data_IF_835750125012
#
_entry.id   IF_835750125012
#
_cell.length_a   1.000
_cell.length_b   1.000
_cell.length_c   1.000
_cell.angle_alpha   90.00
_cell.angle_beta   90.00
_cell.angle_gamma   90.00
#
_symmetry.space_group_name_H-M   'P 1'
#
loop_
_entity.id
_entity.type
_entity.pdbx_description
1 polymer ?
#
# COMPACT_ATOMS: atom_id res chain seq x y z
N UNK A 1 -29.22 -7.33 -0.40
CA UNK A 1 -28.11 -7.14 0.03
C UNK A 1 -28.62 -5.28 0.34
N UNK A 2 -27.81 -5.01 1.59
CA UNK A 2 -27.80 -3.47 1.58
C UNK A 2 -26.51 -3.14 2.00
N UNK A 3 -25.93 -2.02 1.19
CA UNK A 3 -24.37 -1.37 0.58
C UNK A 3 -24.18 -0.79 2.19
N UNK A 4 -22.94 -1.30 2.15
CA UNK A 4 -22.39 -0.38 3.69
C UNK A 4 -20.87 0.35 2.93
N UNK A 5 -20.82 1.20 2.85
CA UNK A 5 -19.53 2.11 2.60
C UNK A 5 -19.25 2.67 4.20
N UNK A 6 -17.77 2.00 4.32
CA UNK A 6 -17.27 2.56 5.57
C UNK A 6 -16.10 3.47 5.31
N UNK A 7 -15.39 3.66 6.29
CA UNK A 7 -14.12 4.96 6.08
C UNK A 7 -13.22 4.58 7.23
N UNK A 8 -12.44 3.31 7.22
CA UNK A 8 -11.32 3.49 8.33
C UNK A 8 -10.26 4.24 8.99
N UNK A 9 -10.16 4.54 7.60
CA UNK A 9 -9.40 5.97 7.84
C UNK A 9 -9.36 7.48 8.39
N UNK A 10 -11.29 7.36 8.83
CA UNK A 10 -11.29 8.37 9.11
C UNK A 10 -11.79 7.91 11.14
N UNK A 11 -11.15 6.94 11.26
CA UNK A 11 -11.70 6.03 12.52
C UNK A 11 -10.68 6.72 13.98
N UNK A 12 -11.32 6.76 14.86
CA UNK A 12 -10.19 6.82 15.73
C UNK A 12 -9.11 6.21 15.94
N UNK A 13 -9.46 5.06 15.34
CA UNK A 13 -7.99 3.58 15.92
C UNK A 13 -8.14 3.50 13.99
N UNK A 14 -7.47 3.25 13.10
CA UNK A 14 -7.80 3.27 12.10
C UNK A 14 -7.15 1.64 11.56
N UNK A 15 -6.27 1.03 12.01
CA UNK A 15 -5.89 0.09 12.02
C UNK A 15 -6.98 -1.35 12.74
N UNK A 16 -7.96 -0.72 14.09
CA UNK A 16 -8.63 -1.80 14.02
C UNK A 16 -9.59 -1.61 13.87
N UNK A 17 -10.08 -0.28 13.21
CA UNK A 17 -11.27 -0.37 12.30
C UNK A 17 -11.49 -1.47 11.24
N UNK A 18 -10.28 -0.93 10.27
CA UNK A 18 -10.04 -2.14 9.19
C UNK A 18 -10.59 -3.64 9.92
N UNK A 19 -9.35 -3.63 10.55
CA UNK A 19 -9.65 -5.82 11.09
C UNK A 19 -10.86 -5.70 11.25
N UNK A 20 -12.01 -4.65 12.19
CA UNK A 20 -13.12 -5.08 12.51
C UNK A 20 -13.84 -5.05 11.38
N UNK A 21 -13.72 -4.49 10.23
CA UNK A 21 -14.22 -4.75 9.10
C UNK A 21 -13.76 -6.15 8.18
N UNK A 22 -12.62 -6.45 8.04
CA UNK A 22 -12.43 -7.48 8.11
C UNK A 22 -12.98 -9.01 8.71
N UNK A 23 -13.08 -8.96 9.91
CA UNK A 23 -14.23 -9.74 10.90
C UNK A 23 -15.45 -10.21 10.05
N UNK A 24 -15.82 -8.68 10.43
CA UNK A 24 -17.07 -8.50 9.64
C UNK A 24 -17.80 -8.49 8.41
N UNK A 25 -16.91 -8.53 7.34
CA UNK A 25 -17.68 -8.35 5.99
C UNK A 25 -18.71 -9.29 5.37
N UNK A 26 -19.78 -8.37 5.06
CA UNK A 26 -20.44 -9.35 4.25
C UNK A 26 -20.21 -8.94 2.61
N UNK A 27 -21.28 -9.10 1.52
CA UNK A 27 -21.01 -8.94 0.26
C UNK A 27 -21.88 -7.20 0.26
N UNK A 28 -20.96 -6.94 -0.53
CA UNK A 28 -21.74 -5.15 -0.70
C UNK A 28 -20.73 -4.22 0.28
N UNK A 29 -19.87 -4.78 1.45
CA UNK A 29 -19.55 -3.68 2.06
C UNK A 29 -18.59 -3.48 0.81
N UNK A 30 -17.85 -2.23 1.28
CA UNK A 30 -16.39 -1.16 0.91
C UNK A 30 -15.95 -0.44 1.63
N UNK A 31 -14.75 0.14 1.61
CA UNK A 31 -14.04 1.07 2.44
C UNK A 31 -13.33 1.79 1.87
N UNK A 32 -13.48 2.96 1.99
CA UNK A 32 -12.69 4.05 1.38
C UNK A 32 -11.52 4.04 1.35
N UNK A 33 -11.16 3.91 2.45
CA UNK A 33 -9.42 3.24 2.28
C UNK A 33 -8.99 2.68 1.06
N UNK A 34 -9.94 1.60 0.67
CA UNK A 34 -9.49 0.60 -0.77
C UNK A 34 -10.10 2.13 -1.98
N UNK A 35 -10.86 2.71 -2.09
CA UNK A 35 -11.20 3.71 -2.91
C UNK A 35 -9.93 4.28 -3.44
N UNK A 36 -9.67 4.67 -2.23
CA UNK A 36 -8.12 5.57 -2.08
C UNK A 36 -7.07 5.20 -3.11
N UNK A 37 -6.96 3.56 -3.31
CA UNK A 37 -5.64 3.15 -3.87
C UNK A 37 -5.88 3.04 -5.16
N UNK A 38 -7.16 3.53 -6.29
CA UNK A 38 -7.51 2.96 -7.37
C UNK A 38 -6.43 3.68 -8.07
N UNK A 39 -5.33 4.72 -8.02
CA UNK A 39 -4.31 5.12 -8.97
C UNK A 39 -3.10 4.22 -8.36
N UNK A 40 -3.02 3.62 -7.77
CA UNK A 40 -1.58 2.80 -6.85
C UNK A 40 -2.19 1.87 -7.74
N UNK A 41 -2.85 0.86 -7.89
CA UNK A 41 -3.14 -0.44 -8.05
C UNK A 41 -2.80 -0.12 -9.47
N UNK A 42 -3.61 0.40 -10.49
CA UNK A 42 -3.64 0.85 -11.50
C UNK A 42 -2.18 0.82 -12.21
N UNK A 43 -1.46 2.02 -11.43
CA UNK A 43 0.04 2.54 -11.70
C UNK A 43 1.19 0.91 -11.66
N UNK A 44 0.80 -0.04 -10.62
CA UNK A 44 1.37 -1.38 -10.38
C UNK A 44 0.86 -2.32 -11.15
N UNK A 45 -0.61 -2.18 -11.64
CA UNK A 45 -0.92 -3.51 -12.39
C UNK A 45 -0.45 -3.08 -14.10
N UNK A 46 -0.22 -1.86 -14.36
CA UNK A 46 0.34 -1.43 -15.55
C UNK A 46 2.26 -1.57 -15.74
N UNK A 47 2.31 -1.85 -14.50
CA UNK A 47 3.82 -1.76 -14.72
C UNK A 47 4.11 -3.40 -14.68
N UNK A 48 3.81 -4.16 -14.29
CA UNK A 48 3.70 -5.59 -14.17
C UNK A 48 2.99 -5.66 -16.27
N UNK A 49 2.24 -5.53 -16.57
CA UNK A 49 1.89 -5.61 -18.11
C UNK A 49 3.15 -5.16 -19.41
N UNK A 50 4.16 -5.26 -18.65
CA UNK A 50 5.41 -4.54 -19.21
C UNK A 50 6.44 -5.59 -19.11
N UNK A 51 7.36 -5.83 -20.07
CA UNK A 51 8.43 -6.39 -20.46
C UNK A 51 9.46 -6.24 -18.99
N UNK A 52 10.22 -6.88 -18.36
CA UNK A 52 10.31 -8.43 -18.66
C UNK A 52 9.30 -9.33 -18.62
N UNK A 53 8.47 -9.04 -17.78
CA UNK A 53 7.23 -9.93 -17.52
C UNK A 53 8.21 -11.17 -16.59
N UNK A 54 8.75 -10.83 -16.35
CA UNK A 54 9.53 -11.54 -14.48
C UNK A 54 8.16 -11.49 -13.52
N UNK A 55 8.36 -12.90 -12.88
CA UNK A 55 7.83 -12.88 -11.73
C UNK A 55 8.30 -12.04 -10.87
N UNK A 56 7.02 -11.70 -10.32
CA UNK A 56 7.63 -10.87 -8.39
C UNK A 56 7.94 -12.08 -7.35
N UNK A 57 8.67 -11.71 -6.92
CA UNK A 57 9.76 -12.77 -6.05
C UNK A 57 9.47 -12.29 -4.49
N UNK A 58 8.95 -10.50 -4.02
CA UNK A 58 8.64 -10.04 -2.88
C UNK A 58 8.35 -8.97 -3.41
N UNK A 59 7.67 -8.14 -2.14
CA UNK A 59 7.22 -7.00 -2.13
C UNK A 59 7.51 -6.08 -0.86
N UNK A 60 7.49 -5.04 -1.20
CA UNK A 60 7.23 -3.91 0.19
C UNK A 60 6.97 -2.68 0.18
N UNK A 61 5.59 -2.69 0.84
CA UNK A 61 4.85 -1.63 1.15
C UNK A 61 5.05 -1.18 2.15
N UNK A 62 5.53 0.42 2.03
CA UNK A 62 5.74 1.34 2.95
C UNK A 62 4.82 2.83 3.37
N UNK A 63 4.97 3.39 4.34
CA UNK A 63 3.36 4.10 4.49
C UNK A 63 3.62 4.06 5.98
N UNK A 64 1.97 5.18 6.62
CA UNK A 64 2.11 6.08 7.59
C UNK A 64 1.60 4.57 8.79
N UNK A 65 1.81 4.00 9.53
CA UNK A 65 1.52 3.51 10.65
C UNK A 65 0.25 2.83 10.84
N UNK A 66 -0.73 4.13 10.62
CA UNK A 66 -2.03 4.35 10.81
C UNK A 66 -2.97 4.18 9.80
N UNK A 67 -2.36 3.86 8.68
CA UNK A 67 -3.47 3.62 7.12
C UNK A 67 -3.56 2.60 6.57
N UNK A 68 -4.94 2.52 6.73
CA UNK A 68 -5.11 1.49 6.04
C UNK A 68 -5.06 1.03 4.91
N UNK A 69 -5.31 2.61 3.65
CA UNK A 69 -5.03 2.02 2.33
C UNK A 69 -3.38 1.21 2.54
N UNK A 70 -2.47 1.99 3.21
CA UNK A 70 -1.10 0.81 2.91
C UNK A 70 -1.04 -0.27 3.25
N UNK A 71 -2.19 -0.91 4.30
CA UNK A 71 -2.25 -2.16 4.60
C UNK A 71 -3.35 -3.16 3.56
N UNK A 72 -4.15 -2.35 3.27
CA UNK A 72 -5.17 -3.11 1.97
C UNK A 72 -4.10 -3.03 0.87
N UNK A 73 -2.89 -1.63 0.57
CA UNK A 73 -2.20 -2.16 -0.66
C UNK A 73 -1.55 -3.77 -0.75
N UNK A 74 -1.03 -3.86 0.57
CA UNK A 74 -0.19 -4.36 0.69
C UNK A 74 -0.59 -6.28 0.73
N UNK A 75 -2.27 -6.01 1.71
CA UNK A 75 -2.82 -7.70 1.39
C UNK A 75 -3.54 -7.59 -0.46
N UNK A 76 -3.75 -6.47 -1.35
CA UNK A 76 -4.20 -6.88 -2.62
C UNK A 76 -2.40 -7.40 -3.26
N UNK A 77 -1.76 -6.95 -2.79
CA UNK A 77 -0.49 -7.56 -3.55
C UNK A 77 0.00 -8.87 -3.29
N UNK A 78 -0.43 -9.27 -1.79
CA UNK A 78 -0.42 -10.66 -1.05
C UNK A 78 -1.39 -11.08 -1.57
N UNK A 79 -2.81 -11.11 -2.14
CA UNK A 79 -3.73 -11.66 -2.66
C UNK A 79 -3.40 -12.13 -4.04
N UNK A 80 -2.95 -10.97 -4.73
CA UNK A 80 -2.56 -11.51 -6.21
C UNK A 80 -1.22 -12.04 -6.42
N UNK A 81 -0.14 -11.60 -6.05
CA UNK A 81 0.79 -11.88 -6.15
C UNK A 81 1.40 -13.64 -5.87
N UNK A 82 0.56 -14.10 -4.75
CA UNK A 82 1.10 -15.43 -3.99
C UNK A 82 2.56 -15.20 -3.48
N UNK A 83 3.33 -13.84 -3.44
CA UNK A 83 4.12 -13.95 -2.15
C UNK A 83 4.79 -13.18 -1.52
N UNK A 84 6.06 -13.24 -0.48
CA UNK A 84 6.09 -12.39 0.62
C UNK A 84 6.03 -11.14 0.25
N UNK A 85 4.97 -10.03 0.95
CA UNK A 85 4.74 -9.12 1.10
C UNK A 85 5.29 -8.50 2.84
N UNK A 86 5.98 -7.55 2.91
CA UNK A 86 6.46 -6.69 3.62
C UNK A 86 5.62 -5.59 3.81
N UNK A 87 5.17 -5.40 5.33
CA UNK A 87 4.66 -3.98 5.31
C UNK A 87 5.32 -3.59 6.45
N UNK A 88 5.96 -1.88 5.85
CA UNK A 88 7.01 -0.99 6.61
C UNK A 88 6.14 0.07 7.02
N UNK A 89 6.10 0.46 8.33
CA UNK A 89 5.27 1.70 8.93
C UNK A 89 6.48 2.99 8.81
N UNK A 90 6.23 3.99 8.21
CA UNK A 90 6.64 5.71 8.67
C UNK A 90 5.75 6.25 9.79
N UNK A 91 6.38 7.38 10.19
CA UNK A 91 5.20 8.00 11.18
C UNK A 91 4.43 8.21 10.80
N UNK A 92 2.93 8.59 11.62
CA UNK A 92 1.47 8.37 11.08
C UNK A 92 1.19 9.82 10.92
N UNK A 93 -0.17 10.14 10.07
CA UNK A 93 -0.69 10.68 9.77
C UNK A 93 -0.08 11.08 8.24
N UNK A 94 0.45 10.24 7.55
CA UNK A 94 0.83 10.44 6.46
C UNK A 94 0.14 9.25 5.44
N UNK A 95 0.29 9.12 4.26
CA UNK A 95 -0.25 8.27 3.29
C UNK A 95 0.54 7.07 3.16
N UNK A 96 0.51 5.94 1.76
CA UNK A 96 1.66 5.27 1.27
C UNK A 96 2.45 6.21 0.50
N UNK A 97 3.88 6.09 1.10
CA UNK A 97 4.91 6.42 0.87
C UNK A 97 5.27 5.60 -0.32
N UNK A 98 5.26 4.25 -0.68
CA UNK A 98 6.08 3.34 -1.75
C UNK A 98 5.55 1.88 -1.68
N UNK A 99 5.62 1.18 -2.75
CA UNK A 99 5.69 0.28 -3.33
C UNK A 99 6.69 -0.73 -3.98
N UNK A 100 7.70 -1.45 -3.47
CA UNK A 100 8.20 -2.20 -4.43
C UNK A 100 8.05 -3.63 -4.40
N UNK A 101 7.98 -3.87 -6.03
CA UNK A 101 8.08 -5.20 -6.11
C UNK A 101 9.25 -6.04 -6.82
N UNK A 102 10.24 -6.91 -6.03
CA UNK A 102 11.20 -7.20 -6.53
C UNK A 102 11.11 -8.23 -7.67
N UNK A 103 11.90 -8.05 -8.71
CA UNK A 103 12.55 -9.31 -9.62
C UNK A 103 13.66 -9.69 -9.88
N UNK A 104 13.98 -11.03 -10.54
CA UNK A 104 15.56 -10.87 -10.93
C UNK A 104 16.15 -10.12 -11.56
N UNK A 105 15.80 -9.15 -12.70
CA UNK A 105 16.18 -7.59 -13.11
C UNK A 105 16.43 -6.63 -12.27
N UNK A 106 15.97 -6.81 -11.70
CA UNK A 106 15.72 -5.20 -10.86
C UNK A 106 14.11 -5.03 -10.07
N UNK A 107 14.24 -4.14 -9.23
CA UNK A 107 13.01 -3.79 -8.66
C UNK A 107 11.74 -3.25 -9.72
N UNK A 108 10.50 -3.19 -9.19
CA UNK A 108 9.69 -2.12 -10.02
C UNK A 108 9.65 -1.34 -8.66
N UNK A 109 9.39 0.29 -8.90
CA UNK A 109 9.43 0.83 -7.58
C UNK A 109 8.90 2.20 -7.96
N UNK A 110 7.53 2.01 -6.76
CA UNK A 110 6.55 2.93 -7.06
C UNK A 110 6.84 4.38 -6.20
N UNK A 111 7.33 5.26 -6.12
CA UNK A 111 7.23 6.18 -4.61
C UNK A 111 6.69 7.29 -5.09
N UNK A 112 6.27 8.19 -3.51
CA UNK A 112 5.46 9.21 -3.55
C UNK A 112 5.48 9.87 -2.25
N UNK A 113 6.76 10.74 -2.26
CA UNK A 113 7.03 11.04 -0.72
C UNK A 113 6.66 12.66 -0.52
N UNK A 114 5.97 12.96 -1.46
CA UNK A 114 5.48 14.44 -1.27
C UNK A 114 3.58 14.61 -1.33
N UNK A 115 3.16 13.39 -1.44
CA UNK A 115 1.97 13.16 -1.20
C UNK A 115 0.98 13.34 -2.30
N UNK A 116 1.55 14.16 -3.33
CA UNK A 116 1.18 14.46 -4.87
C UNK A 116 1.65 13.74 -6.40
N UNK A 117 2.99 13.69 -6.02
CA UNK A 117 3.71 12.95 -7.25
C UNK A 117 4.09 11.55 -7.03
N UNK A 118 3.46 10.78 -7.50
CA UNK A 118 4.58 9.45 -7.84
C UNK A 118 4.92 9.08 -9.15
N UNK A 119 5.67 8.59 -8.91
CA UNK A 119 7.38 8.24 -9.80
C UNK A 119 7.39 6.70 -9.48
N UNK A 120 7.69 6.11 -11.16
CA UNK A 120 7.94 4.95 -11.09
C UNK A 120 8.99 4.97 -11.84
N UNK A 121 9.91 3.90 -11.23
CA UNK A 121 11.04 3.32 -11.81
C UNK A 121 10.99 1.54 -11.66
N UNK A 122 11.58 0.99 -12.86
CA UNK A 122 11.88 0.28 -13.02
C UNK A 122 13.07 0.04 -14.06
N UNK A 123 13.89 -1.57 -14.36
CA UNK A 123 14.83 -1.91 -15.11
C UNK A 123 14.50 -1.56 -16.41
N UNK A 124 15.27 -1.11 -17.48
CA UNK A 124 15.03 -1.06 -18.44
C UNK A 124 14.66 0.02 -19.39
N UNK A 125 13.45 1.08 -18.45
CA UNK A 125 12.41 1.69 -18.33
C UNK A 125 13.20 3.13 -18.32
N UNK A 126 12.38 4.45 -18.61
CA UNK A 126 12.64 5.82 -18.37
C UNK A 126 11.65 5.78 -17.11
N UNK A 127 12.25 6.85 -16.20
CA UNK A 127 11.71 7.22 -15.29
C UNK A 127 10.18 7.61 -15.33
N UNK A 128 9.22 7.36 -15.04
CA UNK A 128 7.87 7.78 -15.29
C UNK A 128 7.80 9.19 -14.10
N UNK A 129 6.91 10.21 -14.53
CA UNK A 129 6.09 10.82 -13.13
C UNK A 129 4.74 11.30 -13.52
N UNK A 130 3.89 10.74 -12.40
CA UNK A 130 2.63 11.17 -12.67
C UNK A 130 1.94 11.42 -11.21
N UNK A 131 0.98 12.64 -11.78
CA UNK A 131 -0.27 12.78 -10.58
C UNK A 131 -0.46 11.64 -9.81
N UNK A 132 -0.60 11.09 -8.70
CA UNK A 132 -0.51 10.27 -7.25
C UNK A 132 -1.54 11.11 -6.56
N UNK A 133 -2.11 11.99 -6.38
CA UNK A 133 -2.90 13.02 -5.24
C UNK A 133 -3.42 11.95 -4.68
N UNK A 134 -4.01 12.14 -3.43
CA UNK A 134 -5.00 11.25 -2.26
C UNK A 134 -6.24 12.09 -3.04
N UNK A 135 -7.32 11.31 -3.05
CA UNK A 135 -8.31 11.37 -3.34
C UNK A 135 -9.00 12.27 -2.57
N UNK A 136 -9.92 12.89 -2.53
CA UNK A 136 -10.73 13.23 -1.80
C UNK A 136 -12.01 12.63 -1.35
N UNK A 137 -12.63 12.67 0.28
CA UNK A 137 -13.90 12.07 0.23
C UNK A 137 -14.99 12.04 -0.48
N UNK A 138 -15.12 13.19 -1.04
CA UNK A 138 -16.16 13.08 -2.17
C UNK A 138 -15.89 12.76 -3.44
N UNK A 139 -14.98 12.66 -3.87
CA UNK A 139 -14.12 11.64 -5.32
C UNK A 139 -14.06 10.16 -4.38
N UNK A 140 -14.29 9.94 -3.44
CA UNK A 140 -14.29 8.42 -3.35
C UNK A 140 -15.90 7.92 -3.17
N UNK A 141 -16.61 8.91 -2.80
CA UNK A 141 -17.83 8.41 -1.93
C UNK A 141 -18.85 8.31 -4.12
N UNK A 142 -18.10 9.57 -4.79
CA UNK A 142 -18.41 8.84 -6.38
C UNK A 142 -17.94 7.81 -7.20
N UNK A 143 -16.97 7.65 -6.35
CA UNK A 143 -16.06 6.38 -6.93
C UNK A 143 -17.32 5.14 -7.03
N UNK A 144 -17.76 4.75 -5.55
CA UNK A 144 -18.57 3.59 -5.14
C UNK A 144 -19.95 3.94 -5.22
N UNK A 145 -20.17 4.82 -5.05
CA UNK A 145 -21.85 4.81 -5.47
C UNK A 145 -22.11 4.71 -7.35
N UNK A 146 -20.52 4.60 -8.05
CA UNK A 146 -21.00 4.27 -9.81
C UNK A 146 -20.83 2.76 -9.49
N UNK A 147 -20.49 1.79 -8.63
CA UNK A 147 -20.23 0.48 -9.01
C UNK A 147 -21.33 0.20 -7.97
N UNK A 148 -21.72 -0.89 -8.32
CA UNK A 148 -22.95 -1.51 -6.71
C UNK A 148 -22.95 -3.15 -6.93
N UNK A 149 -22.23 -3.61 -7.56
CA UNK A 149 -22.05 -4.90 -7.52
C UNK A 149 -21.23 -5.05 -6.31
N UNK A 150 -21.02 -5.90 -5.38
CA UNK A 150 -19.88 -6.68 -4.52
C UNK A 150 -18.28 -6.48 -5.15
N UNK A 151 -17.40 -5.93 -4.42
CA UNK A 151 -15.98 -6.06 -5.12
C UNK A 151 -14.99 -7.06 -4.95
N UNK A 152 -15.28 -8.50 -4.98
CA UNK A 152 -14.22 -9.44 -4.78
C UNK A 152 -12.93 -9.38 -4.76
N UNK A 153 -12.45 -8.30 -5.27
CA UNK A 153 -10.34 -7.79 -4.90
C UNK A 153 -10.55 -7.19 -3.81
N UNK A 154 -11.32 -6.66 -3.47
CA UNK A 154 -11.48 -5.70 -1.94
C UNK A 154 -11.60 -6.66 -1.19
N UNK A 155 -12.39 -7.65 -1.15
CA UNK A 155 -12.66 -8.79 -0.57
C UNK A 155 -11.27 -9.43 0.32
N UNK A 156 -10.97 -10.00 -1.10
CA UNK A 156 -9.63 -10.80 -1.07
C UNK A 156 -8.10 -9.77 -0.56
N UNK A 157 -8.60 -8.51 -1.27
CA UNK A 157 -7.17 -7.99 -0.44
C UNK A 157 -7.34 -7.49 1.45
N UNK A 158 -8.33 -7.20 1.38
CA UNK A 158 -8.71 -7.27 3.45
C UNK A 158 -8.88 -8.35 3.77
N UNK A 159 -8.95 -9.60 3.19
CA UNK A 159 -8.85 -11.00 4.06
C UNK A 159 -7.40 -11.55 3.93
N UNK A 160 -6.54 -10.66 3.04
CA UNK A 160 -5.11 -11.09 2.86
C UNK A 160 -4.01 -10.47 3.81
N UNK A 161 -4.44 -9.52 4.27
CA UNK A 161 -3.97 -8.71 5.04
C UNK A 161 -3.00 -9.02 6.18
N UNK A 162 -3.89 -10.31 7.18
CA UNK A 162 -3.37 -11.27 7.85
C UNK A 162 -1.75 -11.81 7.18
N UNK A 163 -2.05 -11.78 5.95
CA UNK A 163 -0.63 -12.71 5.55
C UNK A 163 0.33 -11.76 5.29
N UNK A 164 0.31 -10.61 5.31
CA UNK A 164 1.55 -9.69 4.99
C UNK A 164 2.63 -9.39 6.48
N UNK A 165 3.59 -9.87 6.23
CA UNK A 165 4.95 -9.75 7.25
C UNK A 165 4.66 -8.34 7.79
N UNK A 166 4.33 -7.70 8.93
CA UNK A 166 4.07 -6.45 9.32
C UNK A 166 5.76 -6.55 10.36
N UNK A 167 6.59 -5.71 9.92
CA UNK A 167 8.11 -5.14 11.08
C UNK A 167 7.55 -3.69 10.86
N UNK A 168 7.58 -3.40 12.45
CA UNK A 168 7.94 -2.09 12.76
C UNK A 168 9.38 -2.32 12.38
N UNK A 169 9.85 -0.80 12.14
CA UNK A 169 11.01 -0.38 11.80
C UNK A 169 11.86 -0.24 12.71
N UNK A 170 12.46 -0.84 13.15
CA UNK A 170 13.19 -1.00 14.77
C UNK A 170 14.31 0.15 14.32
N UNK A 171 14.59 1.62 15.05
CA UNK A 171 14.96 3.06 15.33
C UNK A 171 16.31 2.23 14.90
N UNK A 172 16.81 2.76 14.06
CA UNK A 172 18.52 3.30 13.46
C UNK A 172 19.20 3.45 15.04
N UNK A 173 19.56 2.48 15.23
CA UNK A 173 20.71 2.34 16.28
C UNK A 173 21.55 3.42 15.96
N UNK A 174 22.35 4.46 16.07
CA UNK A 174 23.14 5.19 15.75
C UNK A 174 24.22 4.77 15.77
N UNK A 175 24.84 4.83 14.64
CA UNK A 175 26.88 5.04 14.56
C UNK A 175 27.15 5.69 15.23
N UNK A 176 27.98 5.53 16.79
CA UNK A 176 28.98 6.03 17.43
C UNK A 176 30.01 6.11 16.68
N UNK A 177 30.19 7.33 16.03
CA UNK A 177 31.54 7.33 15.23
C UNK A 177 32.78 7.02 16.60
N UNK A 178 33.78 6.78 16.30
CA UNK A 178 34.72 6.27 17.38
C UNK A 178 35.42 8.11 17.41
N UNK A 179 36.19 8.02 18.69
CA UNK A 179 37.14 9.06 19.06
C UNK A 179 38.22 8.39 19.39
N UNK A 180 39.23 8.12 18.55
CA UNK A 180 40.84 7.62 18.99
C UNK A 180 41.39 8.64 19.77
N UNK A 181 41.32 8.66 21.47
CA UNK A 181 42.16 9.04 21.87
C UNK A 181 43.43 8.17 21.99
N UNK A 182 44.48 8.24 21.40
CA UNK A 182 45.85 7.83 21.35
C UNK A 182 46.54 9.54 21.65
N UNK A 183 47.81 9.90 21.92
CA UNK A 183 48.40 9.04 23.05
C UNK A 183 49.16 10.75 24.08
N UNK A 184 50.04 9.85 24.66
CA UNK A 184 50.56 10.41 26.13
C UNK A 184 51.02 12.13 26.18
#
# INVERSE_FOLDING_TARGET
AQRRITDAAAASQPTKALESRRISYADGDTDLAWTRLTAWRALLAAALDLPPFEEVEAVTVTGAADNPSADLLAGWLRSRLHVPVRRRASPPGGGISSAVLERPSGPVELFRPDGKVGVLRQPGQPERRMPLKRPSLRACLAEELRRLDPDEIYQAALQAVTEVNSRRASGAKGSRSGETQGDP
#
